data_IF_227157376054
#
_entry.id   IF_227157376054
#
_cell.length_a   1.000
_cell.length_b   1.000
_cell.length_c   1.000
_cell.angle_alpha   90.00
_cell.angle_beta   90.00
_cell.angle_gamma   90.00
#
_symmetry.space_group_name_H-M   'P 1'
#
loop_
_entity.id
_entity.type
_entity.pdbx_description
1 polymer ?
#
# COMPACT_ATOMS: atom_id res chain seq x y z
N UNK A 1 25.73 20.48 -34.77
CA UNK A 1 23.82 20.78 -35.71
C UNK A 1 23.77 19.59 -35.65
N UNK A 2 22.22 18.94 -35.41
CA UNK A 2 21.45 18.10 -35.83
C UNK A 2 20.32 18.19 -35.59
N UNK A 3 19.31 18.38 -36.23
CA UNK A 3 18.08 18.71 -35.93
C UNK A 3 16.82 17.40 -35.67
N UNK A 4 16.66 17.17 -34.87
CA UNK A 4 15.02 15.86 -34.53
C UNK A 4 14.27 16.77 -34.83
N UNK A 5 13.73 16.68 -36.51
CA UNK A 5 12.19 16.90 -36.77
C UNK A 5 11.30 16.11 -36.40
N UNK A 6 10.75 17.00 -35.39
CA UNK A 6 8.97 17.16 -34.77
C UNK A 6 8.29 16.59 -36.12
N UNK A 7 7.53 15.74 -36.06
CA UNK A 7 6.59 15.15 -37.03
C UNK A 7 5.53 15.59 -36.55
N UNK A 8 4.86 17.13 -36.88
CA UNK A 8 3.04 16.95 -36.80
C UNK A 8 2.65 16.52 -37.00
N UNK A 9 1.88 15.73 -37.00
CA UNK A 9 0.53 15.10 -36.99
C UNK A 9 -0.55 16.07 -36.54
N UNK A 10 -1.02 17.06 -37.06
CA UNK A 10 -2.52 18.10 -36.98
C UNK A 10 -3.13 17.26 -37.96
N UNK A 11 -4.47 16.58 -37.24
CA UNK A 11 -5.98 16.89 -38.01
C UNK A 11 -6.57 17.53 -36.64
N UNK A 12 -7.14 18.43 -37.07
CA UNK A 12 -8.14 19.27 -36.34
C UNK A 12 -9.43 18.65 -36.70
N UNK A 13 -9.72 17.99 -35.12
CA UNK A 13 -11.13 17.76 -34.72
C UNK A 13 -11.50 18.20 -33.69
N UNK A 14 -12.46 19.74 -33.42
CA UNK A 14 -13.17 20.00 -32.39
C UNK A 14 -14.38 19.11 -32.20
N UNK A 15 -13.82 18.75 -30.78
CA UNK A 15 -14.21 17.78 -30.12
C UNK A 15 -14.46 18.10 -29.00
N UNK A 16 -15.75 18.77 -28.22
CA UNK A 16 -16.16 19.39 -27.30
C UNK A 16 -15.38 18.44 -26.07
N UNK A 17 -14.43 18.78 -24.65
CA UNK A 17 -13.91 17.78 -24.04
C UNK A 17 -14.98 17.28 -22.96
N UNK A 18 -15.61 16.24 -23.78
CA UNK A 18 -16.13 14.83 -23.01
C UNK A 18 -15.60 14.05 -22.80
N UNK A 19 -14.90 12.87 -21.97
CA UNK A 19 -13.94 11.90 -21.67
C UNK A 19 -14.74 11.14 -21.85
N UNK A 20 -14.66 10.76 -23.31
CA UNK A 20 -15.52 8.94 -23.91
C UNK A 20 -15.07 8.04 -22.78
N UNK A 21 -14.25 7.92 -21.66
CA UNK A 21 -14.10 7.05 -20.49
C UNK A 21 -15.58 6.84 -19.60
N UNK A 22 -16.47 7.68 -19.92
CA UNK A 22 -17.82 7.75 -18.94
C UNK A 22 -18.84 7.53 -19.81
N UNK A 23 -18.58 7.27 -20.94
CA UNK A 23 -20.14 7.29 -21.55
C UNK A 23 -20.39 5.73 -21.24
N UNK A 24 -19.48 4.51 -20.94
CA UNK A 24 -19.69 3.46 -20.79
C UNK A 24 -20.17 3.18 -19.73
N UNK A 25 -20.74 3.78 -19.02
CA UNK A 25 -21.32 3.55 -17.35
C UNK A 25 -22.76 3.77 -17.11
N UNK A 26 -23.29 5.13 -17.83
CA UNK A 26 -24.54 5.28 -18.05
C UNK A 26 -25.43 4.31 -18.64
N UNK A 27 -25.65 3.39 -19.81
CA UNK A 27 -25.73 2.68 -20.48
C UNK A 27 -26.39 1.06 -19.48
N UNK A 28 -25.94 0.85 -18.12
CA UNK A 28 -26.20 -0.22 -17.59
C UNK A 28 -26.86 -0.31 -16.68
N UNK A 29 -27.93 0.92 -16.56
CA UNK A 29 -28.82 1.08 -15.28
C UNK A 29 -30.44 0.68 -16.52
N UNK A 30 -30.56 -0.36 -17.53
CA UNK A 30 -31.86 -0.16 -17.39
C UNK A 30 -32.11 -1.39 -18.10
N UNK A 31 -30.66 -2.39 -18.07
CA UNK A 31 -30.86 -3.27 -19.18
C UNK A 31 -31.22 -4.56 -18.52
N UNK A 32 -31.90 -5.56 -18.65
CA UNK A 32 -32.44 -6.97 -17.86
C UNK A 32 -31.52 -7.75 -18.44
N UNK A 33 -31.09 -8.19 -17.28
CA UNK A 33 -29.86 -9.63 -17.29
C UNK A 33 -30.20 -9.94 -17.94
N UNK A 34 -30.91 -10.65 -19.13
CA UNK A 34 -31.22 -11.33 -19.87
C UNK A 34 -30.74 -10.81 -21.24
N UNK A 35 -30.33 -10.07 -21.52
CA UNK A 35 -29.49 -9.53 -22.77
C UNK A 35 -28.10 -9.13 -23.06
N UNK A 36 -27.22 -9.51 -21.87
CA UNK A 36 -26.13 -9.26 -21.32
C UNK A 36 -25.49 -10.83 -22.77
N UNK A 37 -24.71 -10.23 -23.97
CA UNK A 37 -24.31 -11.51 -24.59
C UNK A 37 -23.06 -11.41 -24.18
N UNK A 38 -22.90 -13.18 -24.25
CA UNK A 38 -21.75 -13.42 -23.11
C UNK A 38 -20.36 -13.56 -24.56
N UNK A 39 -19.56 -12.91 -24.65
CA UNK A 39 -18.71 -13.00 -25.85
C UNK A 39 -18.06 -14.35 -25.16
N UNK A 40 -17.61 -14.88 -26.40
CA UNK A 40 -17.00 -16.54 -26.17
C UNK A 40 -15.59 -15.61 -25.60
N UNK A 41 -15.37 -16.65 -24.65
CA UNK A 41 -13.99 -16.74 -23.84
C UNK A 41 -13.17 -16.70 -25.26
N UNK A 42 -12.16 -15.76 -25.47
CA UNK A 42 -11.05 -15.56 -26.86
C UNK A 42 -10.09 -16.39 -25.56
N UNK A 43 -9.12 -16.78 -25.84
CA UNK A 43 -8.11 -16.99 -25.24
C UNK A 43 -6.90 -15.95 -25.45
N UNK A 44 -6.82 -15.77 -24.32
CA UNK A 44 -5.98 -14.03 -24.07
C UNK A 44 -4.80 -14.29 -24.90
N UNK A 45 -4.49 -13.87 -26.21
CA UNK A 45 -3.47 -13.80 -26.56
C UNK A 45 -1.93 -13.83 -25.94
N UNK A 46 -1.76 -14.77 -25.49
CA UNK A 46 -0.20 -14.98 -24.49
C UNK A 46 1.33 -13.90 -24.44
N UNK A 47 1.31 -13.70 -25.86
CA UNK A 47 2.53 -12.92 -26.03
C UNK A 47 1.90 -11.44 -25.93
N UNK A 48 0.20 -10.90 -25.42
CA UNK A 48 0.15 -9.80 -25.34
C UNK A 48 0.18 -8.96 -23.97
N UNK A 49 0.59 -10.58 -23.23
CA UNK A 49 0.50 -10.57 -21.66
C UNK A 49 2.15 -9.62 -21.04
N UNK A 50 3.06 -10.79 -21.61
CA UNK A 50 4.42 -10.39 -22.05
C UNK A 50 4.38 -8.40 -21.99
N UNK A 51 4.15 -8.22 -23.18
CA UNK A 51 3.89 -7.02 -23.65
C UNK A 51 3.17 -6.06 -22.83
N UNK A 52 2.11 -6.32 -21.64
CA UNK A 52 1.84 -5.33 -21.22
C UNK A 52 1.65 -5.66 -19.67
N UNK A 53 3.04 -6.77 -19.32
CA UNK A 53 3.21 -7.04 -18.12
C UNK A 53 4.71 -6.89 -17.92
N UNK A 54 5.35 -6.58 -19.09
CA UNK A 54 6.86 -6.63 -18.83
C UNK A 54 7.45 -7.83 -18.58
N UNK A 55 8.84 -7.69 -17.99
CA UNK A 55 9.68 -8.93 -17.39
C UNK A 55 9.15 -9.85 -17.10
N UNK A 56 8.57 -11.08 -16.93
CA UNK A 56 8.02 -12.03 -16.20
C UNK A 56 8.64 -12.02 -14.67
N UNK A 57 7.96 -11.47 -13.51
CA UNK A 57 8.75 -11.71 -12.02
C UNK A 57 8.46 -12.54 -11.95
N UNK A 58 9.51 -13.57 -11.58
CA UNK A 58 9.53 -15.30 -10.24
C UNK A 58 8.62 -14.73 -9.45
N UNK A 59 8.01 -13.73 -9.45
CA UNK A 59 7.35 -13.34 -7.99
C UNK A 59 6.27 -12.64 -8.37
N UNK A 60 4.56 -12.71 -8.16
CA UNK A 60 3.91 -11.95 -7.61
C UNK A 60 4.07 -10.72 -7.44
N UNK A 61 3.02 -9.73 -7.93
CA UNK A 61 2.60 -8.77 -7.46
C UNK A 61 2.65 -8.10 -6.54
N UNK A 62 2.83 -7.80 -5.20
CA UNK A 62 2.24 -7.40 -4.02
C UNK A 62 0.96 -5.93 -3.79
N UNK A 63 -0.09 -6.24 -3.08
CA UNK A 63 -0.26 -4.58 -2.78
C UNK A 63 0.60 -3.55 -2.23
N UNK A 64 0.40 -1.98 -2.12
CA UNK A 64 1.37 -1.13 -2.03
C UNK A 64 1.53 -1.28 -0.31
N UNK A 65 0.63 -1.64 0.71
CA UNK A 65 0.88 -1.76 1.99
C UNK A 65 1.90 -3.21 2.27
N UNK A 66 1.69 -4.20 1.15
CA UNK A 66 2.56 -5.40 1.89
C UNK A 66 4.02 -5.20 1.18
N UNK A 67 4.20 -4.24 0.60
CA UNK A 67 5.55 -3.80 -0.47
C UNK A 67 6.15 -2.87 0.78
N UNK A 68 5.24 -1.71 1.41
CA UNK A 68 5.98 -0.87 2.70
C UNK A 68 5.93 -1.76 3.16
N UNK A 69 5.63 -2.79 3.96
CA UNK A 69 6.00 -3.63 5.03
C UNK A 69 7.41 -4.68 4.78
N UNK A 70 7.52 -5.11 3.35
CA UNK A 70 8.59 -5.66 3.34
C UNK A 70 9.94 -4.53 2.97
N UNK A 71 9.43 -3.28 2.80
CA UNK A 71 10.39 -1.98 3.08
C UNK A 71 10.82 -1.65 3.98
N UNK A 72 10.07 -1.48 5.43
CA UNK A 72 9.96 -2.03 6.54
C UNK A 72 11.22 -2.73 7.12
N UNK A 73 10.61 -3.94 6.99
CA UNK A 73 11.68 -4.93 7.18
C UNK A 73 13.42 -4.83 6.92
N UNK A 74 13.14 -4.37 5.43
CA UNK A 74 14.84 -4.50 4.79
C UNK A 74 15.18 -3.15 5.30
N UNK A 75 14.38 -1.78 5.97
CA UNK A 75 15.60 -0.81 6.79
C UNK A 75 15.82 -1.17 7.95
N UNK A 76 15.06 -2.35 8.71
CA UNK A 76 15.26 -3.04 10.06
C UNK A 76 16.20 -3.64 10.07
N UNK A 77 16.65 -4.77 9.13
CA UNK A 77 17.67 -5.88 8.83
C UNK A 77 18.88 -5.23 8.64
N UNK A 78 18.71 -3.95 7.94
CA UNK A 78 20.00 -2.94 6.76
C UNK A 78 20.15 -2.10 8.52
N UNK A 79 19.63 -1.79 8.92
CA UNK A 79 20.05 -0.75 10.10
C UNK A 79 20.79 -1.53 11.45
N UNK A 80 20.12 -3.15 11.49
CA UNK A 80 20.58 -3.91 12.49
C UNK A 80 22.53 -4.32 11.64
N UNK A 81 22.35 -4.57 10.74
CA UNK A 81 23.32 -4.85 10.00
C UNK A 81 24.79 -4.09 9.87
N UNK A 82 24.04 -2.47 10.18
CA UNK A 82 25.10 -1.79 10.19
C UNK A 82 25.43 -1.30 11.72
N UNK A 83 24.44 -1.54 12.31
CA UNK A 83 25.41 -0.86 13.84
C UNK A 83 25.28 -2.46 14.95
N UNK A 84 25.31 -3.57 14.72
CA UNK A 84 25.42 -4.93 15.37
C UNK A 84 25.19 -4.81 16.61
N UNK A 85 24.17 -4.06 16.87
CA UNK A 85 23.24 -4.02 18.17
C UNK A 85 22.10 -3.93 18.04
N UNK A 86 21.36 -4.34 19.20
CA UNK A 86 19.30 -4.15 19.41
C UNK A 86 19.02 -3.00 18.87
N UNK A 87 18.03 -2.74 18.38
CA UNK A 87 16.96 -1.35 17.85
C UNK A 87 15.98 -1.07 19.09
N UNK A 88 16.26 0.46 19.28
CA UNK A 88 15.48 1.07 20.23
C UNK A 88 14.67 2.19 19.23
N UNK A 89 12.97 1.81 19.64
CA UNK A 89 12.06 2.97 18.60
C UNK A 89 11.30 3.17 19.84
N UNK A 90 11.46 4.57 20.34
CA UNK A 90 10.61 5.56 21.11
C UNK A 90 9.36 5.26 20.60
N UNK A 91 8.17 5.12 21.43
CA UNK A 91 7.23 5.07 20.80
C UNK A 91 5.94 6.25 20.37
N UNK A 92 6.78 7.31 21.18
CA UNK A 92 5.71 8.66 20.62
C UNK A 92 6.73 8.99 19.38
N UNK A 93 7.91 8.72 18.91
CA UNK A 93 8.19 8.99 17.40
C UNK A 93 8.61 8.01 16.88
N UNK A 94 8.01 6.60 16.66
CA UNK A 94 8.38 5.84 15.60
C UNK A 94 6.89 4.37 16.10
N UNK A 95 5.98 5.09 16.08
CA UNK A 95 4.67 4.79 16.69
C UNK A 95 4.46 3.86 15.63
N UNK A 96 4.26 4.37 14.14
CA UNK A 96 4.32 3.55 12.90
C UNK A 96 5.24 2.55 12.58
N UNK A 97 6.11 2.63 12.67
CA UNK A 97 7.11 1.72 12.52
C UNK A 97 6.58 0.27 13.40
N UNK A 98 6.56 1.09 14.72
CA UNK A 98 5.93 0.00 15.88
C UNK A 98 5.20 -1.00 15.39
N UNK A 99 3.93 -0.20 14.85
CA UNK A 99 3.10 -1.16 14.26
C UNK A 99 3.19 -1.77 13.22
N UNK A 100 4.25 -1.49 12.53
CA UNK A 100 4.52 -2.59 10.93
C UNK A 100 5.37 -3.50 11.68
N UNK A 101 6.15 -3.42 12.62
CA UNK A 101 6.83 -4.27 13.26
C UNK A 101 5.99 -5.63 14.56
N UNK A 102 5.12 -4.89 14.38
CA UNK A 102 3.66 -5.66 14.85
C UNK A 102 3.48 -6.70 14.12
N UNK A 103 3.09 -5.70 12.70
CA UNK A 103 2.41 -6.74 11.61
C UNK A 103 3.25 -7.73 11.33
N UNK A 104 4.70 -7.68 11.06
CA UNK A 104 6.03 -8.14 10.59
C UNK A 104 5.88 -10.00 11.67
N UNK A 105 5.26 -9.18 13.18
CA UNK A 105 5.41 -10.04 13.73
C UNK A 105 4.26 -11.19 14.02
N UNK A 106 2.89 -10.57 13.19
CA UNK A 106 1.71 -11.66 13.00
C UNK A 106 1.93 -12.41 12.01
N UNK A 107 3.04 -12.14 10.74
CA UNK A 107 3.52 -13.07 10.30
C UNK A 107 4.42 -14.31 10.67
N UNK A 108 5.02 -13.85 11.20
CA UNK A 108 6.53 -14.30 11.95
C UNK A 108 6.11 -14.18 13.15
N UNK A 109 6.21 -15.15 14.21
CA UNK A 109 6.05 -14.48 15.51
C UNK A 109 7.71 -14.59 16.36
N UNK A 110 8.47 -15.88 15.57
CA UNK A 110 10.21 -15.59 15.71
C UNK A 110 10.79 -14.84 15.07
N UNK A 111 10.66 -13.90 14.54
CA UNK A 111 11.40 -12.77 13.57
C UNK A 111 12.04 -12.19 14.53
N UNK A 112 11.39 -11.80 15.80
CA UNK A 112 12.30 -10.37 15.97
C UNK A 112 11.79 -10.63 18.01
N UNK A 113 13.01 -11.08 18.84
CA UNK A 113 12.22 -10.49 20.24
C UNK A 113 12.37 -8.98 20.01
N UNK A 114 11.14 -8.51 21.09
CA UNK A 114 10.75 -7.39 21.56
C UNK A 114 10.96 -6.84 23.02
N UNK A 115 11.77 -6.31 23.51
CA UNK A 115 11.57 -6.08 24.65
C UNK A 115 11.12 -4.80 25.10
N UNK A 116 10.46 -4.17 26.21
CA UNK A 116 10.02 -3.01 26.79
C UNK A 116 10.64 -2.19 27.66
N UNK A 117 11.43 -1.30 27.09
CA UNK A 117 11.83 -0.12 27.82
C UNK A 117 11.84 1.06 27.91
N UNK A 118 11.04 1.32 29.11
CA UNK A 118 10.94 2.92 29.16
C UNK A 118 10.29 3.68 28.18
N UNK A 119 9.28 3.58 27.57
CA UNK A 119 8.20 4.34 26.71
C UNK A 119 8.88 3.72 25.36
N UNK A 120 10.45 3.06 25.18
CA UNK A 120 10.17 2.30 23.75
C UNK A 120 10.37 1.09 23.87
N UNK A 121 10.36 0.32 22.40
CA UNK A 121 10.65 -1.17 22.12
C UNK A 121 11.96 -0.74 22.14
N UNK A 122 12.73 -1.70 22.39
CA UNK A 122 13.93 -2.92 21.67
C UNK A 122 13.68 -4.47 21.21
N UNK A 123 14.26 -4.08 19.86
CA UNK A 123 13.87 -5.43 18.89
C UNK A 123 15.26 -5.92 18.47
N UNK A 124 15.56 -7.66 19.22
CA UNK A 124 16.41 -7.92 18.87
C UNK A 124 16.22 -9.31 18.01
N UNK A 125 17.46 -9.25 17.23
CA UNK A 125 17.51 -10.67 16.51
C UNK A 125 17.98 -11.56 16.75
N UNK A 126 17.02 -12.81 17.04
CA UNK A 126 17.28 -13.87 18.01
C UNK A 126 17.83 -14.74 17.39
N UNK A 127 18.15 -14.83 15.93
CA UNK A 127 18.66 -15.91 15.01
C UNK A 127 19.95 -15.74 14.39
N UNK A 128 20.42 -14.42 14.52
CA UNK A 128 21.76 -13.54 14.13
C UNK A 128 22.79 -12.62 15.12
N UNK A 129 23.48 -14.02 15.56
CA UNK A 129 24.45 -13.42 16.19
C UNK A 129 25.26 -12.24 15.73
N UNK A 130 25.76 -11.13 16.05
CA UNK A 130 26.21 -9.81 15.45
C UNK A 130 27.83 -10.39 14.86
N UNK A 131 28.08 -11.43 15.13
CA UNK A 131 29.45 -12.09 14.84
C UNK A 131 29.39 -12.46 14.13
N UNK A 132 28.30 -13.27 13.56
CA UNK A 132 28.33 -13.95 11.99
C UNK A 132 27.65 -13.45 11.36
N UNK A 133 27.69 -11.63 11.09
CA UNK A 133 27.39 -10.59 10.43
C UNK A 133 28.79 -10.80 9.37
N UNK A 134 28.70 -10.56 7.93
CA UNK A 134 29.60 -9.98 7.01
C UNK A 134 29.68 -8.41 7.42
N UNK A 135 30.94 -7.64 7.12
CA UNK A 135 31.33 -6.49 7.57
C UNK A 135 30.00 -5.42 6.79
N UNK A 136 29.58 -4.37 7.48
CA UNK A 136 28.85 -3.53 6.37
C UNK A 136 29.73 -2.93 5.69
N UNK A 137 28.74 -2.89 4.25
CA UNK A 137 29.62 -2.48 2.94
C UNK A 137 28.73 -1.45 2.59
N UNK A 138 29.35 -0.35 2.56
CA UNK A 138 28.53 0.92 2.07
C UNK A 138 27.78 1.27 1.38
N UNK A 139 28.81 0.35 -0.08
CA UNK A 139 27.93 0.93 -1.34
C UNK A 139 27.61 -0.45 -2.00
N UNK A 140 27.42 -1.43 -0.79
CA UNK A 140 26.77 -2.54 -1.20
C UNK A 140 24.77 -2.97 -1.39
N UNK A 141 23.99 -2.96 -2.35
CA UNK A 141 23.15 -2.44 -2.38
C UNK A 141 22.30 -3.69 -2.29
N UNK A 142 22.80 -4.79 -2.13
CA UNK A 142 22.28 -6.45 -1.36
C UNK A 142 22.60 -6.42 -0.11
N UNK A 143 21.56 -6.85 0.73
CA UNK A 143 21.52 -7.14 2.18
C UNK A 143 22.53 -8.91 2.12
N UNK A 144 22.93 -9.02 3.01
CA UNK A 144 23.64 -10.27 4.09
C UNK A 144 22.83 -11.48 3.34
N UNK A 145 22.78 -12.44 3.25
CA UNK A 145 21.89 -13.61 2.38
C UNK A 145 21.03 -14.05 3.45
N UNK A 146 21.46 -14.01 4.83
CA UNK A 146 21.03 -14.30 6.17
C UNK A 146 19.55 -13.29 6.16
N UNK A 147 19.61 -12.14 5.85
CA UNK A 147 18.83 -11.08 5.80
C UNK A 147 17.31 -11.59 4.82
N UNK A 148 18.59 -11.35 3.79
CA UNK A 148 17.55 -11.68 1.87
C UNK A 148 16.51 -12.84 2.41
N UNK A 149 17.04 -14.09 3.18
CA UNK A 149 16.46 -15.45 3.54
C UNK A 149 15.07 -15.23 4.33
N UNK A 150 15.52 -14.19 5.32
CA UNK A 150 14.17 -13.88 6.10
C UNK A 150 13.22 -12.57 5.23
N UNK A 151 13.54 -11.82 4.59
CA UNK A 151 13.05 -10.91 3.64
C UNK A 151 11.92 -11.80 2.74
N UNK A 152 12.70 -13.24 1.86
CA UNK A 152 12.17 -13.97 1.31
C UNK A 152 10.87 -14.42 1.85
N UNK A 153 11.47 -15.58 3.33
CA UNK A 153 10.07 -16.31 3.96
C UNK A 153 8.88 -14.93 4.20
N UNK A 154 9.06 -13.67 4.61
CA UNK A 154 7.99 -12.60 4.82
C UNK A 154 7.13 -12.77 3.54
N UNK A 155 8.11 -12.58 2.48
CA UNK A 155 7.73 -12.22 1.11
C UNK A 155 6.72 -13.28 0.85
N UNK A 156 7.16 -14.47 0.75
CA UNK A 156 6.16 -16.03 0.17
C UNK A 156 5.22 -16.24 1.35
N UNK A 157 4.96 -15.27 2.61
CA UNK A 157 4.04 -15.43 3.50
C UNK A 157 2.86 -14.49 3.05
N UNK A 158 3.24 -13.27 2.68
CA UNK A 158 2.44 -12.15 2.27
C UNK A 158 1.62 -12.53 0.64
N UNK A 159 2.51 -13.28 -0.10
CA UNK A 159 2.13 -14.24 -1.57
C UNK A 159 0.86 -14.80 -1.15
N UNK A 160 1.13 -16.11 -0.29
CA UNK A 160 -0.02 -16.66 0.30
C UNK A 160 -0.97 -15.74 -0.09
N UNK A 161 -1.03 -14.99 1.15
CA UNK A 161 -2.15 -14.35 1.59
C UNK A 161 -3.11 -13.66 0.81
N UNK A 162 -2.54 -13.25 -0.70
CA UNK A 162 -2.86 -12.37 -1.64
C UNK A 162 -3.21 -13.75 -2.78
N UNK A 163 -2.84 -14.34 -3.02
CA UNK A 163 -2.82 -15.85 -3.72
C UNK A 163 -4.41 -16.47 -3.41
N UNK A 164 -4.85 -16.66 -1.91
CA UNK A 164 -5.62 -17.48 -1.39
C UNK A 164 -6.76 -16.54 -1.63
N UNK A 165 -6.76 -14.62 -1.84
CA UNK A 165 -7.23 -13.40 -1.94
C UNK A 165 -7.90 -13.55 -3.61
N UNK A 166 -6.92 -14.25 -4.03
CA UNK A 166 -6.91 -14.50 -5.73
C UNK A 166 -7.97 -15.80 -6.15
N UNK A 167 -7.61 -16.78 -5.48
CA UNK A 167 -8.53 -18.24 -5.69
C UNK A 167 -10.01 -17.96 -4.87
N UNK A 168 -9.98 -17.06 -4.30
CA UNK A 168 -11.75 -16.90 -3.48
C UNK A 168 -12.41 -16.06 -4.73
N UNK A 169 -11.68 -15.10 -5.46
CA UNK A 169 -11.78 -14.09 -6.41
C UNK A 169 -12.17 -15.27 -7.43
N UNK A 170 -11.73 -15.54 -7.93
CA UNK A 170 -11.41 -16.62 -9.22
C UNK A 170 -12.99 -17.17 -8.95
N UNK A 171 -13.02 -18.15 -8.00
CA UNK A 171 -14.26 -19.07 -7.42
C UNK A 171 -16.01 -17.88 -7.89
N UNK A 172 -15.70 -16.66 -6.91
CA UNK A 172 -17.02 -15.65 -7.12
C UNK A 172 -16.97 -15.40 -8.74
N UNK A 173 -16.35 -15.24 -9.81
CA UNK A 173 -16.62 -14.66 -10.95
C UNK A 173 -16.99 -16.39 -11.84
N UNK A 174 -16.18 -17.71 -11.03
CA UNK A 174 -16.88 -18.56 -12.17
C UNK A 174 -15.60 -18.65 -13.24
N UNK A 175 -14.19 -18.50 -12.31
CA UNK A 175 -12.70 -18.71 -13.64
C UNK A 175 -11.62 -19.28 -13.27
N UNK A 176 -11.73 -20.32 -12.30
CA UNK A 176 -11.02 -21.34 -11.90
C UNK A 176 -10.41 -21.46 -12.72
N UNK A 177 -10.48 -21.99 -13.68
CA UNK A 177 -9.56 -22.35 -15.43
C UNK A 177 -8.38 -21.29 -15.08
N UNK A 178 -8.64 -20.02 -14.58
CA UNK A 178 -7.38 -19.26 -14.80
C UNK A 178 -6.04 -19.63 -13.69
N UNK A 179 -6.37 -20.20 -12.79
CA UNK A 179 -5.67 -20.42 -11.62
C UNK A 179 -4.25 -21.48 -12.72
N UNK A 180 -4.62 -21.86 -13.24
CA UNK A 180 -3.41 -22.32 -13.64
C UNK A 180 -2.28 -21.53 -14.56
N UNK A 181 -2.83 -20.73 -15.05
CA UNK A 181 -2.03 -19.28 -16.02
C UNK A 181 -1.46 -18.46 -14.79
N UNK A 182 -2.21 -18.47 -13.54
CA UNK A 182 -1.58 -17.79 -12.74
C UNK A 182 -0.70 -18.18 -11.73
N UNK A 183 -0.50 -19.54 -11.68
CA UNK A 183 0.85 -20.31 -11.22
C UNK A 183 1.79 -20.33 -11.98
N UNK A 184 1.32 -20.30 -13.41
CA UNK A 184 2.66 -20.63 -14.13
C UNK A 184 3.30 -19.13 -14.47
N UNK A 185 2.59 -17.98 -14.71
CA UNK A 185 2.75 -16.91 -15.44
C UNK A 185 3.06 -15.83 -14.58
N UNK A 186 3.05 -15.98 -12.98
CA UNK A 186 2.77 -15.32 -11.92
C UNK A 186 1.77 -13.75 -11.77
N UNK A 187 1.08 -14.07 -12.06
CA UNK A 187 -0.18 -12.60 -12.61
C UNK A 187 -1.37 -13.08 -12.41
N UNK A 188 -2.21 -12.00 -11.61
CA UNK A 188 -3.62 -12.18 -10.77
C UNK A 188 -4.15 -11.97 -12.42
N UNK A 189 -5.88 -12.47 -12.25
CA UNK A 189 -6.85 -11.95 -13.19
C UNK A 189 -6.82 -10.59 -13.53
N UNK A 190 -7.04 -10.14 -14.70
CA UNK A 190 -7.00 -8.52 -15.17
C UNK A 190 -8.18 -8.05 -14.03
N UNK A 191 -9.28 -8.66 -13.56
CA UNK A 191 -10.42 -7.46 -12.78
C UNK A 191 -9.86 -7.80 -11.16
N UNK A 192 -8.94 -8.55 -10.89
CA UNK A 192 -8.71 -8.26 -9.59
C UNK A 192 -7.90 -7.44 -8.93
N UNK A 193 -8.68 -6.65 -8.13
CA UNK A 193 -7.95 -5.55 -7.41
C UNK A 193 -7.32 -6.14 -6.33
N UNK A 194 -6.24 -5.97 -6.24
CA UNK A 194 -5.08 -6.14 -4.97
C UNK A 194 -5.67 -5.32 -3.45
N UNK A 195 -6.20 -4.00 -3.77
CA UNK A 195 -6.69 -3.32 -2.45
C UNK A 195 -7.98 -4.37 -1.67
N UNK A 196 -8.54 -5.60 -2.27
CA UNK A 196 -9.20 -6.74 -2.32
C UNK A 196 -8.60 -7.59 -1.30
N UNK A 197 -7.04 -7.74 -1.02
CA UNK A 197 -6.12 -8.47 0.00
C UNK A 197 -6.60 -7.76 1.70
N UNK A 198 -6.75 -8.62 2.13
CA UNK A 198 -6.96 -7.71 3.84
C UNK A 198 -5.77 -7.49 4.45
N UNK A 199 -5.75 -6.28 5.28
CA UNK A 199 -4.89 -5.97 5.98
C UNK A 199 -4.41 -6.66 6.81
N UNK A 200 -2.87 -6.49 7.24
CA UNK A 200 -2.69 -7.26 8.65
C UNK A 200 -2.55 -6.50 9.75
N UNK A 201 -3.44 -7.02 10.53
CA UNK A 201 -3.75 -6.44 11.73
C UNK A 201 -2.17 -6.91 12.72
N UNK A 202 -1.51 -5.70 13.76
CA UNK A 202 -0.36 -5.81 14.24
C UNK A 202 -0.56 -6.51 15.57
N UNK A 203 0.56 -7.51 15.51
CA UNK A 203 0.60 -7.59 17.25
C UNK A 203 -0.05 -6.58 18.24
N UNK A 204 -0.93 -7.39 19.03
CA UNK A 204 -1.14 -6.34 19.91
C UNK A 204 0.08 -6.70 21.55
N UNK A 205 0.45 -5.09 21.62
CA UNK A 205 1.52 -4.67 22.46
C UNK A 205 0.56 -4.46 23.70
N UNK A 206 1.54 -4.77 24.66
CA UNK A 206 1.06 -5.09 26.29
C UNK A 206 0.66 -3.24 27.13
N UNK A 207 1.17 -2.34 25.97
CA UNK A 207 0.85 -0.86 26.20
C UNK A 207 0.06 -0.47 25.17
N UNK A 208 -0.66 0.48 25.11
CA UNK A 208 -1.25 1.55 23.95
C UNK A 208 -0.28 2.71 23.63
N UNK A 209 -0.13 2.85 22.09
CA UNK A 209 0.36 3.44 21.11
C UNK A 209 -0.15 4.78 21.48
N UNK A 210 -1.54 5.25 21.13
CA UNK A 210 -2.19 6.32 21.10
C UNK A 210 -3.49 6.57 22.33
N UNK A 211 -3.20 7.49 22.42
CA UNK A 211 -4.48 7.93 23.41
C UNK A 211 -5.67 7.73 22.95
N UNK A 212 -6.82 7.72 23.31
CA UNK A 212 -8.07 8.29 23.08
C UNK A 212 -8.62 9.70 22.20
N UNK A 213 -7.96 10.61 22.68
CA UNK A 213 -8.35 11.84 22.00
C UNK A 213 -7.61 11.68 20.69
N UNK A 214 -6.71 11.06 20.32
CA UNK A 214 -5.24 10.87 19.13
C UNK A 214 -6.63 9.87 18.35
N UNK A 215 -7.14 9.06 18.75
CA UNK A 215 -7.83 7.58 17.96
C UNK A 215 -9.01 8.61 17.46
N UNK A 216 -9.89 9.61 18.16
CA UNK A 216 -10.92 10.56 18.17
C UNK A 216 -10.38 11.40 16.63
N UNK A 217 -9.48 11.90 16.92
CA UNK A 217 -9.05 12.59 15.84
C UNK A 217 -8.41 12.15 14.58
N UNK A 218 -7.72 11.56 14.76
CA UNK A 218 -7.58 10.46 13.79
C UNK A 218 -9.18 9.83 12.64
N UNK A 219 -9.96 9.48 13.76
CA UNK A 219 -11.40 8.98 13.01
C UNK A 219 -11.71 9.97 12.30
N UNK A 220 -12.13 11.59 12.65
CA UNK A 220 -12.11 12.83 12.60
C UNK A 220 -11.72 13.25 10.86
N UNK A 221 -10.34 12.82 10.97
CA UNK A 221 -9.60 12.94 9.69
C UNK A 221 -10.04 12.16 8.69
N UNK A 222 -10.39 10.49 8.53
CA UNK A 222 -10.85 9.75 7.88
C UNK A 222 -12.33 10.26 7.21
N UNK A 223 -13.36 10.13 7.92
CA UNK A 223 -14.56 10.85 7.84
C UNK A 223 -14.50 12.52 7.46
N UNK A 224 -13.85 13.40 7.61
CA UNK A 224 -13.96 14.81 6.74
C UNK A 224 -12.71 14.75 5.30
N UNK A 225 -12.09 13.50 5.53
CA UNK A 225 -11.30 13.50 4.43
C UNK A 225 -12.54 12.66 2.99
N UNK A 226 -12.62 11.71 3.19
CA UNK A 226 -14.33 10.86 2.34
C UNK A 226 -15.13 11.92 2.58
N UNK A 227 -16.17 12.99 3.14
CA UNK A 227 -16.59 13.70 3.07
C UNK A 227 -16.74 14.71 2.16
N UNK A 228 -15.32 15.42 2.26
CA UNK A 228 -14.73 16.63 1.17
C UNK A 228 -14.81 15.78 -0.07
N UNK A 229 -13.70 14.47 -0.06
CA UNK A 229 -13.81 14.44 -1.68
C UNK A 229 -14.93 14.14 -2.22
N UNK A 230 -15.67 13.31 -1.61
CA UNK A 230 -17.38 13.24 -2.49
C UNK A 230 -18.25 14.44 -2.72
N UNK A 231 -18.31 15.62 -2.36
CA UNK A 231 -18.82 16.56 -1.81
C UNK A 231 -18.51 17.32 -3.37
N UNK A 232 -17.02 16.86 -3.64
CA UNK A 232 -15.99 18.05 -4.96
C UNK A 232 -16.30 17.51 -5.96
N UNK A 233 -16.54 15.73 -5.74
CA UNK A 233 -16.61 14.85 -6.49
C UNK A 233 -15.54 14.53 -7.21
N UNK A 234 -13.85 14.88 -7.03
CA UNK A 234 -12.55 14.34 -6.96
C UNK A 234 -12.29 13.46 -6.55
N UNK A 235 -11.18 12.96 -7.62
CA UNK A 235 -10.49 11.46 -6.87
C UNK A 235 -8.90 12.19 -6.30
N UNK A 236 -9.00 13.31 -6.30
CA UNK A 236 -7.46 13.56 -6.23
C UNK A 236 -7.75 15.18 -5.17
N UNK A 237 -6.47 15.97 -5.04
CA UNK A 237 -6.67 17.00 -4.63
C UNK A 237 -4.78 17.99 -3.96
N UNK A 238 -4.59 18.93 -4.24
CA UNK A 238 -3.02 18.92 -3.30
C UNK A 238 -3.00 19.21 -2.06
N UNK A 239 -1.86 18.34 -1.79
CA UNK A 239 -1.91 18.19 -0.07
C UNK A 239 -2.52 19.31 0.80
N UNK A 240 -1.76 20.48 0.31
CA UNK A 240 -1.64 21.65 1.01
C UNK A 240 -2.82 22.13 1.67
N UNK A 241 -4.45 22.22 0.38
CA UNK A 241 -5.69 22.44 0.50
C UNK A 241 -6.54 21.35 1.17
N UNK A 242 -5.88 19.96 1.01
CA UNK A 242 -6.54 19.06 2.25
C UNK A 242 -6.16 19.42 3.64
N UNK A 243 -4.84 19.37 4.04
CA UNK A 243 -4.53 20.30 5.65
C UNK A 243 -5.15 21.04 6.30
N UNK A 244 -4.79 22.17 4.74
CA UNK A 244 -5.88 23.60 5.54
C UNK A 244 -7.34 23.19 5.43
N UNK A 245 -8.01 22.02 5.15
CA UNK A 245 -9.09 21.57 4.93
C UNK A 245 -9.95 20.87 6.40
N UNK A 246 -8.91 20.00 6.55
CA UNK A 246 -8.73 19.37 8.08
C UNK A 246 -8.98 20.62 8.95
N UNK A 247 -7.96 21.31 9.26
CA UNK A 247 -7.51 21.83 10.18
C UNK A 247 -8.45 23.33 10.36
N UNK A 248 -9.30 23.43 9.84
CA UNK A 248 -10.62 24.12 9.79
C UNK A 248 -11.94 23.68 10.26
N UNK A 249 -11.52 21.98 10.55
CA UNK A 249 -12.74 21.29 10.62
C UNK A 249 -12.02 20.66 12.07
N UNK A 250 -11.25 20.39 12.53
CA UNK A 250 -10.46 19.95 13.39
C UNK A 250 -9.48 20.40 14.34
N UNK A 251 -9.84 20.69 15.46
CA UNK A 251 -9.18 22.16 16.18
C UNK A 251 -7.16 21.19 16.75
N UNK A 252 -6.39 21.05 16.21
CA UNK A 252 -5.08 20.72 16.28
C UNK A 252 -4.04 21.49 15.64
N UNK A 253 -2.89 21.12 15.88
CA UNK A 253 -1.80 21.70 15.26
C UNK A 253 -1.45 21.09 13.74
N UNK A 254 -0.73 22.48 13.08
CA UNK A 254 -0.47 21.71 11.56
C UNK A 254 0.72 20.55 11.69
N UNK A 255 1.56 20.33 12.57
CA UNK A 255 2.31 19.30 12.34
C UNK A 255 1.76 18.04 12.86
N UNK A 256 0.59 18.07 13.60
CA UNK A 256 0.30 16.77 14.07
C UNK A 256 -1.35 16.35 13.12
N UNK A 257 -1.70 17.27 12.23
CA UNK A 257 -2.39 16.88 11.44
C UNK A 257 -1.64 16.17 10.26
N UNK A 258 -0.44 16.84 9.83
CA UNK A 258 0.90 16.03 9.41
C UNK A 258 0.75 14.84 9.53
N UNK A 259 1.16 14.56 10.52
CA UNK A 259 1.99 13.42 11.45
C UNK A 259 0.28 12.20 11.40
N UNK A 260 -0.59 12.64 11.44
CA UNK A 260 -2.01 11.79 11.25
C UNK A 260 -2.07 11.53 10.05
N UNK A 261 -2.15 12.60 9.12
CA UNK A 261 -2.05 12.77 7.61
C UNK A 261 -0.93 11.19 6.97
N UNK A 262 0.06 11.49 7.19
CA UNK A 262 1.42 10.36 7.18
C UNK A 262 0.85 9.21 7.84
N UNK A 263 0.50 8.81 9.01
CA UNK A 263 -0.14 8.06 9.61
C UNK A 263 -1.06 6.91 8.74
N UNK A 264 -2.33 7.52 7.81
CA UNK A 264 -3.31 6.83 7.61
C UNK A 264 -2.79 6.86 5.85
N UNK A 265 -1.72 7.43 5.73
CA UNK A 265 -1.26 7.04 4.17
C UNK A 265 -0.35 5.93 4.40
N UNK A 266 0.37 5.53 5.40
CA UNK A 266 1.42 4.25 5.17
C UNK A 266 0.44 3.47 5.97
N UNK A 267 -0.23 3.36 7.06
CA UNK A 267 -1.39 1.85 7.21
C UNK A 267 -2.27 1.97 6.25
N UNK A 268 -3.08 3.13 6.30
CA UNK A 268 -4.06 2.24 5.14
C UNK A 268 -3.90 2.86 3.49
N UNK A 269 -2.70 2.80 2.78
CA UNK A 269 -2.32 3.37 1.49
C UNK A 269 -3.45 3.04 0.17
N UNK A 270 -4.02 1.59 0.53
CA UNK A 270 -5.24 1.80 -0.52
C UNK A 270 -6.84 2.65 -0.06
N UNK A 271 -6.60 3.13 0.80
CA UNK A 271 -7.67 4.55 1.14
C UNK A 271 -6.64 5.56 0.62
N UNK A 272 -5.51 6.35 0.82
CA UNK A 272 -5.45 7.61 0.66
C UNK A 272 -3.47 7.60 0.54
N UNK A 273 -3.35 8.12 -0.59
CA UNK A 273 -2.30 8.15 -1.15
C UNK A 273 -1.44 9.02 -2.01
N UNK A 274 -0.29 9.34 -1.75
CA UNK A 274 0.34 10.45 -2.96
C UNK A 274 0.95 10.06 -3.80
N UNK A 275 0.21 10.82 -4.85
CA UNK A 275 1.27 10.31 -6.12
C UNK A 275 2.31 10.54 -6.56
N UNK A 276 3.12 11.68 -5.97
CA UNK A 276 3.95 12.73 -6.39
C UNK A 276 5.43 12.75 -5.39
N UNK A 277 4.78 11.89 -4.47
CA UNK A 277 6.17 11.85 -2.95
C UNK A 277 7.77 11.65 -3.64
N UNK A 278 8.38 12.67 -3.97
CA UNK A 278 9.63 12.59 -4.47
C UNK A 278 10.34 13.34 -3.86
N UNK A 279 12.03 12.51 -2.98
CA UNK A 279 12.41 13.46 -2.25
C UNK A 279 12.95 14.55 -2.29
N UNK A 280 13.19 15.11 -3.64
CA UNK A 280 12.64 16.58 -4.04
C UNK A 280 12.09 17.61 -4.47
N UNK A 281 10.84 16.78 -4.57
CA UNK A 281 9.11 17.97 -4.46
C UNK A 281 8.77 18.16 -2.70
N UNK A 282 9.06 19.83 -3.25
CA UNK A 282 8.22 20.51 -2.02
C UNK A 282 7.17 19.65 -1.46
N UNK A 283 6.56 19.70 -0.61
CA UNK A 283 5.15 19.40 0.06
C UNK A 283 3.82 20.03 -0.77
N UNK A 284 4.12 21.16 -0.94
CA UNK A 284 3.34 22.04 -1.71
C UNK A 284 2.55 21.81 -2.78
N UNK A 285 3.52 20.62 -3.43
CA UNK A 285 3.40 20.28 -4.57
C UNK A 285 2.88 18.63 -4.98
N UNK A 286 2.55 18.44 -3.62
CA UNK A 286 2.36 16.65 -3.19
C UNK A 286 0.86 16.33 -3.93
N UNK A 287 0.51 15.61 -4.62
CA UNK A 287 -1.23 15.47 -4.98
C UNK A 287 -1.53 14.43 -3.95
N UNK A 288 -2.22 14.44 -3.10
CA UNK A 288 -2.99 13.16 -2.54
C UNK A 288 -4.14 12.86 -3.27
N UNK A 289 -4.22 11.72 -3.42
CA UNK A 289 -5.44 10.50 -3.98
C UNK A 289 -6.27 9.58 -3.40
N UNK A 290 -7.27 9.76 -3.45
CA UNK A 290 -8.13 8.97 -2.71
C UNK A 290 -8.40 7.72 -3.55
N UNK A 291 -8.89 6.72 -2.41
CA UNK A 291 -9.68 5.57 -3.83
C UNK A 291 -11.11 6.13 -3.08
N UNK A 292 -12.20 5.81 -4.41
CA UNK A 292 -13.61 6.19 -4.49
C UNK A 292 -14.46 5.23 -3.38
N UNK A 293 -13.65 3.77 -4.23
CA UNK A 293 -14.35 2.82 -3.88
C UNK A 293 -14.30 2.82 -2.03
N UNK A 294 -13.69 3.58 -1.56
CA UNK A 294 -13.45 3.57 0.23
C UNK A 294 -14.43 4.52 0.89
N UNK A 295 -15.55 3.33 2.01
CA UNK A 295 -16.41 3.80 2.67
C UNK A 295 -16.33 4.26 3.95
N UNK A 296 -16.36 5.71 4.80
CA UNK A 296 -16.07 6.08 6.40
C UNK A 296 -15.99 4.34 7.34
N UNK A 297 -17.25 3.85 7.00
CA UNK A 297 -17.24 2.74 8.13
C UNK A 297 -15.79 1.22 8.33
N UNK A 298 -15.92 1.33 6.03
CA UNK A 298 -14.74 0.50 6.23
C UNK A 298 -13.24 0.87 6.67
N UNK A 299 -12.95 2.08 6.49
CA UNK A 299 -11.79 3.13 6.81
C UNK A 299 -11.85 2.74 8.29
N UNK A 300 -12.69 3.42 9.07
CA UNK A 300 -12.50 3.01 10.60
C UNK A 300 -12.31 1.75 11.29
N UNK A 301 -13.82 0.77 10.73
CA UNK A 301 -13.41 -0.70 10.81
C UNK A 301 -11.95 -0.98 10.87
N UNK A 302 -11.65 -0.52 9.87
CA UNK A 302 -9.48 -1.64 9.60
C UNK A 302 -8.91 -0.10 10.55
N UNK A 303 -9.46 1.10 11.14
CA UNK A 303 -8.64 1.33 12.13
C UNK A 303 -8.63 1.30 13.17
N UNK A 304 -9.67 0.12 13.56
CA UNK A 304 -9.51 -0.14 15.16
C UNK A 304 -8.45 -1.13 15.30
N UNK A 305 -8.22 -2.00 14.03
CA UNK A 305 -6.64 -2.77 14.55
C UNK A 305 -5.66 -2.49 14.87
N UNK A 306 -5.52 -1.25 14.33
CA UNK A 306 -4.23 -0.72 14.35
C UNK A 306 -4.44 -0.16 15.83
N UNK A 307 -5.35 0.42 16.57
CA UNK A 307 -5.62 1.02 18.14
C UNK A 307 -6.10 -0.23 19.19
N UNK A 308 -6.79 -1.05 18.98
CA UNK A 308 -6.67 -2.16 20.18
C UNK A 308 -6.23 -3.44 19.75
#
# INVERSE_FOLDING_TARGET
MNSYKLIKTQSDNNTNGEDESTRHLSELTDTKISSIKVSPVTPINFLSLRERFGQISDQYPLPIKFQQLLQTMRNIEQTYWKKRKPLTYDIKTNAIKILQIGQLLKLDKDLYEIKIVNKSIELILNDIPSENLPQFQPFQNQLPAIFEKRIESIRNKLDKLVQETHENYLKLIEQESFLEHSKEFKIYFPTFDLNLVQDIAPMQLPFQIYSDEQRDQIQQIVEITIKYFNQRSVSFVFYNNLVQHLLNKIPMSKELMEKSLMFLIKIQPDFLQITNAKKEQQKSKWIVQINKMSTELKQIESLKAYFY
#
